data_IF_314611792118
#
_entry.id   IF_314611792118
#
_cell.length_a   1.000
_cell.length_b   1.000
_cell.length_c   1.000
_cell.angle_alpha   90.00
_cell.angle_beta   90.00
_cell.angle_gamma   90.00
#
_symmetry.space_group_name_H-M   'P 1'
#
loop_
_entity.id
_entity.type
_entity.pdbx_description
1 polymer ?
#
# COMPACT_ATOMS: atom_id res chain seq x y z
N UNK A 1 -30.04 -22.69 -27.14
CA UNK A 1 -28.52 -23.15 -26.52
C UNK A 1 -28.90 -21.69 -25.30
N UNK A 2 -29.30 -22.08 -24.12
CA UNK A 2 -29.10 -21.37 -22.80
C UNK A 2 -27.94 -21.08 -21.88
N UNK A 3 -27.14 -20.06 -22.16
CA UNK A 3 -26.32 -19.26 -21.42
C UNK A 3 -26.66 -19.56 -19.92
N UNK A 4 -25.90 -20.22 -19.11
CA UNK A 4 -25.96 -21.15 -17.60
C UNK A 4 -25.68 -19.59 -17.31
N UNK A 5 -26.71 -18.94 -16.67
CA UNK A 5 -26.44 -17.52 -15.56
C UNK A 5 -25.45 -18.47 -14.35
N UNK A 6 -24.15 -18.12 -14.37
CA UNK A 6 -23.46 -18.67 -13.10
C UNK A 6 -23.77 -17.47 -12.14
N UNK A 7 -24.52 -18.01 -11.12
CA UNK A 7 -24.57 -16.86 -10.27
C UNK A 7 -23.55 -17.04 -9.32
N UNK A 8 -22.86 -16.33 -9.29
CA UNK A 8 -21.74 -15.92 -8.40
C UNK A 8 -21.90 -15.28 -6.84
N UNK A 9 -23.08 -15.64 -6.37
CA UNK A 9 -23.49 -15.20 -5.13
C UNK A 9 -23.13 -15.74 -3.82
N UNK A 10 -22.51 -16.77 -3.77
CA UNK A 10 -21.06 -17.26 -2.99
C UNK A 10 -19.81 -16.35 -2.86
N UNK A 11 -19.78 -15.93 -4.40
CA UNK A 11 -18.66 -15.24 -3.77
C UNK A 11 -18.59 -13.75 -2.97
N UNK A 12 -19.50 -13.15 -3.24
CA UNK A 12 -20.55 -12.10 -2.63
C UNK A 12 -20.09 -12.44 -0.48
N UNK A 13 -20.85 -13.91 -0.24
CA UNK A 13 -21.43 -14.75 0.97
C UNK A 13 -20.01 -14.57 1.33
N UNK A 14 -18.60 -15.29 0.51
CA UNK A 14 -17.37 -15.29 1.12
C UNK A 14 -16.55 -13.99 1.44
N UNK A 15 -17.05 -13.21 0.64
CA UNK A 15 -16.34 -11.62 1.12
C UNK A 15 -17.28 -11.02 2.06
N UNK A 16 -18.51 -11.43 2.16
CA UNK A 16 -19.06 -10.77 3.64
C UNK A 16 -18.29 -11.37 5.04
N UNK A 17 -17.71 -10.23 5.72
CA UNK A 17 -16.76 -10.61 7.21
C UNK A 17 -15.29 -10.90 6.64
N UNK A 18 -15.05 -10.45 4.80
CA UNK A 18 -13.40 -10.48 4.95
C UNK A 18 -12.61 -9.82 6.11
N UNK A 19 -11.30 -10.27 5.91
CA UNK A 19 -10.83 -9.23 7.33
C UNK A 19 -10.43 -8.03 6.27
N UNK A 20 -10.70 -7.05 7.50
CA UNK A 20 -10.28 -5.61 7.02
C UNK A 20 -8.71 -5.13 6.39
N UNK A 21 -8.01 -4.77 5.93
CA UNK A 21 -6.42 -4.85 5.69
C UNK A 21 -6.11 -3.18 6.35
N UNK A 22 -4.97 -3.51 6.84
CA UNK A 22 -3.97 -1.80 7.08
C UNK A 22 -3.55 -1.27 6.31
N UNK A 23 -3.57 -1.55 4.55
CA UNK A 23 -3.64 -0.91 3.85
C UNK A 23 -4.34 -0.12 3.49
N UNK A 24 -4.63 0.87 2.56
CA UNK A 24 -5.24 2.23 1.79
C UNK A 24 -4.91 2.05 0.45
N UNK A 25 -4.20 1.49 -0.25
CA UNK A 25 -4.15 1.54 -1.50
C UNK A 25 -4.47 0.16 -1.59
N UNK A 26 -5.43 0.10 -2.71
CA UNK A 26 -6.14 -1.41 -3.41
C UNK A 26 -5.53 -2.61 -4.15
N UNK A 27 -5.81 -3.61 -3.98
CA UNK A 27 -5.10 -4.48 -4.21
C UNK A 27 -5.31 -6.02 -3.78
N UNK A 28 -4.73 -6.96 -4.22
CA UNK A 28 -4.93 -8.41 -3.69
C UNK A 28 -3.88 -8.74 -2.75
N UNK A 29 -3.96 -9.74 -2.05
CA UNK A 29 -2.66 -9.66 -0.84
C UNK A 29 -1.23 -10.15 -1.02
N UNK A 30 -1.48 -10.55 -2.33
CA UNK A 30 -0.27 -11.43 -3.42
C UNK A 30 0.99 -9.80 -3.36
N UNK A 31 0.23 -8.65 -3.62
CA UNK A 31 1.23 -7.92 -3.70
C UNK A 31 2.15 -7.32 -2.16
N UNK A 32 1.90 -8.49 -1.15
CA UNK A 32 3.12 -8.37 -0.43
C UNK A 32 4.38 -8.96 -0.93
N UNK A 33 3.74 -9.65 -1.65
CA UNK A 33 5.20 -10.35 -2.21
C UNK A 33 6.42 -9.87 -2.99
N UNK A 34 5.86 -8.67 -3.71
CA UNK A 34 6.89 -7.65 -4.14
C UNK A 34 7.30 -7.07 -3.37
N UNK A 35 6.65 -6.17 -2.16
CA UNK A 35 7.14 -6.03 -1.02
C UNK A 35 8.36 -6.10 -0.48
N UNK A 36 7.95 -7.70 0.02
CA UNK A 36 9.05 -8.53 0.82
C UNK A 36 10.17 -8.67 0.05
N UNK A 37 10.04 -8.98 -0.89
CA UNK A 37 11.05 -9.00 -2.35
C UNK A 37 11.79 -8.23 -2.21
N UNK A 38 11.31 -6.84 -2.45
CA UNK A 38 12.31 -5.44 -2.56
C UNK A 38 12.57 -5.22 -1.55
N UNK A 39 12.03 -5.72 -0.30
CA UNK A 39 12.78 -4.94 1.08
C UNK A 39 13.40 -6.48 2.10
N UNK A 40 13.40 -7.55 1.39
CA UNK A 40 14.20 -8.34 1.74
C UNK A 40 15.57 -7.88 2.35
N UNK A 41 15.98 -7.91 3.51
CA UNK A 41 17.24 -7.70 4.28
C UNK A 41 17.61 -6.18 4.11
N UNK A 42 17.07 -5.30 3.58
CA UNK A 42 16.85 -3.74 3.24
C UNK A 42 17.33 -3.19 5.13
N UNK A 43 18.48 -2.76 5.90
CA UNK A 43 18.91 -2.63 6.42
C UNK A 43 18.15 -1.32 7.09
N UNK A 44 18.42 0.00 5.70
CA UNK A 44 17.68 0.79 5.54
C UNK A 44 15.81 1.19 6.02
N UNK A 45 15.33 0.56 5.23
CA UNK A 45 13.57 0.53 5.21
C UNK A 45 13.15 -0.53 6.88
N UNK A 46 14.35 -0.97 7.78
CA UNK A 46 14.17 -1.39 8.82
C UNK A 46 14.41 -0.40 9.84
N UNK A 47 15.36 0.10 9.63
CA UNK A 47 15.80 1.47 11.04
C UNK A 47 14.44 2.51 10.47
N UNK A 48 14.26 2.84 9.36
CA UNK A 48 12.97 3.71 9.36
C UNK A 48 12.08 3.36 10.26
N UNK A 49 11.47 1.64 9.80
CA UNK A 49 10.22 1.77 10.60
C UNK A 49 10.89 1.79 12.20
N UNK A 50 11.93 1.53 12.39
CA UNK A 50 12.36 1.49 14.19
C UNK A 50 12.27 2.79 14.86
N UNK A 51 12.63 3.68 13.44
CA UNK A 51 12.52 5.21 14.01
C UNK A 51 11.48 5.44 14.25
N UNK A 52 10.07 5.24 13.84
CA UNK A 52 8.40 5.39 13.81
C UNK A 52 8.00 4.20 14.65
N UNK A 53 8.35 3.66 16.05
CA UNK A 53 8.21 2.48 16.70
C UNK A 53 7.08 3.39 17.71
N UNK A 54 7.19 4.42 17.42
CA UNK A 54 5.58 5.36 18.32
C UNK A 54 4.33 5.41 17.96
N UNK A 55 4.56 5.28 16.55
CA UNK A 55 3.42 5.06 15.14
C UNK A 55 3.55 3.75 14.55
N UNK A 56 3.28 3.15 15.45
CA UNK A 56 2.33 1.60 14.99
C UNK A 56 1.66 1.42 13.58
N UNK A 57 0.82 2.25 12.94
CA UNK A 57 0.57 2.22 11.88
C UNK A 57 1.55 2.57 10.65
N UNK A 58 2.71 3.21 10.97
CA UNK A 58 3.90 3.59 10.03
C UNK A 58 4.37 1.89 9.16
N UNK A 59 4.69 0.77 9.45
CA UNK A 59 4.87 -0.27 8.60
C UNK A 59 3.89 -0.24 7.39
N UNK A 60 2.78 -0.38 7.50
CA UNK A 60 1.77 -0.72 6.71
C UNK A 60 1.35 0.89 5.63
N UNK A 61 2.05 1.68 6.40
CA UNK A 61 1.89 3.62 5.34
C UNK A 61 3.17 2.99 4.64
N UNK A 62 4.46 2.54 5.12
CA UNK A 62 5.66 2.65 4.18
C UNK A 62 5.27 1.57 3.27
N UNK A 63 4.51 0.67 3.13
CA UNK A 63 4.29 -0.45 2.39
C UNK A 63 3.26 0.12 1.30
N UNK A 64 2.31 0.94 1.56
CA UNK A 64 0.82 1.71 0.57
C UNK A 64 1.83 3.07 0.03
N UNK A 65 2.81 3.26 0.20
CA UNK A 65 3.77 4.16 -0.30
C UNK A 65 4.41 3.40 -1.65
N UNK A 66 5.16 2.13 -1.15
CA UNK A 66 5.60 1.39 -1.84
C UNK A 66 4.46 1.03 -2.88
N UNK A 67 2.97 0.86 -2.43
CA UNK A 67 1.97 0.42 -3.63
C UNK A 67 1.75 1.52 -4.68
N UNK A 68 2.00 2.91 -4.14
CA UNK A 68 1.74 3.60 -5.04
C UNK A 68 2.52 4.49 -6.31
N UNK A 69 3.86 3.99 -6.08
CA UNK A 69 4.98 3.84 -6.84
C UNK A 69 5.18 2.50 -7.86
N UNK A 70 4.80 1.16 -7.11
CA UNK A 70 4.69 -0.10 -7.89
C UNK A 70 3.98 -0.07 -8.90
N UNK A 71 2.46 -0.19 -8.41
CA UNK A 71 1.47 -0.53 -9.54
C UNK A 71 0.76 0.06 -10.46
N UNK A 72 0.44 -0.12 -11.40
CA UNK A 72 -0.02 -0.07 -12.90
C UNK A 72 -1.26 1.37 -12.45
N UNK A 73 -2.28 0.81 -11.55
CA UNK A 73 -3.07 2.20 -11.49
C UNK A 73 -3.76 1.97 -9.36
N UNK A 74 -2.45 2.55 -8.81
CA UNK A 74 -2.87 2.62 -7.81
C UNK A 74 -4.04 3.23 -7.39
N UNK A 75 -5.06 2.97 -6.21
CA UNK A 75 -6.20 3.68 -5.84
C UNK A 75 -6.46 3.12 -4.89
N UNK A 76 -7.41 4.19 -4.06
CA UNK A 76 -7.61 4.36 -2.80
C UNK A 76 -8.48 3.28 -2.38
N UNK A 77 -8.16 2.46 -1.68
CA UNK A 77 -9.01 1.56 -0.93
C UNK A 77 -10.62 2.27 -0.09
N UNK A 78 -11.61 1.33 -0.62
CA UNK A 78 -13.05 2.46 0.33
C UNK A 78 -12.55 1.87 1.61
N UNK A 79 -13.00 3.50 2.55
CA UNK A 79 -12.72 3.10 4.26
C UNK A 79 -13.13 2.01 5.06
N UNK A 80 -14.52 1.28 4.87
CA UNK A 80 -15.23 0.75 5.14
C UNK A 80 -14.36 -0.57 5.27
N UNK A 81 -13.36 -0.82 4.18
CA UNK A 81 -12.58 -2.49 4.30
C UNK A 81 -10.87 -1.66 4.83
N UNK A 82 -10.82 -0.77 5.87
CA UNK A 82 -9.39 -0.53 6.13
C UNK A 82 -9.97 -0.55 7.61
N UNK A 83 -9.09 -1.66 8.34
CA UNK A 83 -8.88 -1.71 9.74
C UNK A 83 -8.42 -0.33 10.18
N UNK A 84 -9.63 0.21 11.41
CA UNK A 84 -9.44 1.11 12.38
C UNK A 84 -8.28 1.60 13.30
N UNK A 85 -6.96 0.14 13.08
CA UNK A 85 -5.86 0.57 13.51
C UNK A 85 -5.01 1.61 12.81
N UNK A 86 -5.02 1.58 11.48
CA UNK A 86 -4.42 1.93 10.40
C UNK A 86 -4.73 3.09 9.65
N UNK A 87 -6.12 3.87 10.34
CA UNK A 87 -6.99 4.69 9.78
C UNK A 87 -6.51 5.96 9.21
N UNK A 88 -5.68 6.34 10.46
CA UNK A 88 -4.45 7.85 10.45
C UNK A 88 -3.52 7.73 9.33
N UNK A 89 -3.46 6.41 8.70
CA UNK A 89 -2.59 6.75 7.30
C UNK A 89 -3.21 7.44 6.17
N UNK A 90 -4.43 7.07 6.08
CA UNK A 90 -5.25 7.59 5.02
C UNK A 90 -5.03 8.97 4.31
N UNK A 91 -4.69 10.03 5.08
CA UNK A 91 -4.40 11.39 4.66
C UNK A 91 -3.31 11.34 4.15
N UNK A 92 -2.03 10.83 4.59
CA UNK A 92 -0.74 10.72 3.83
C UNK A 92 -0.61 9.67 2.54
N UNK A 93 -1.42 8.80 2.38
CA UNK A 93 -1.51 7.47 1.01
C UNK A 93 -2.67 9.30 0.23
N UNK A 94 -3.64 9.19 0.38
CA UNK A 94 -3.88 10.46 -0.64
C UNK A 94 -3.46 11.29 -1.38
N UNK A 95 -2.50 12.15 -0.37
CA UNK A 95 -1.46 13.13 -0.74
C UNK A 95 -0.48 12.65 -1.72
N UNK A 96 0.37 11.42 -1.32
CA UNK A 96 1.09 10.57 -2.45
C UNK A 96 -0.16 10.17 -3.45
N UNK A 97 -0.66 9.62 -3.46
CA UNK A 97 -1.50 9.04 -4.96
C UNK A 97 -1.71 10.73 -5.62
N UNK A 98 -1.92 11.89 -5.41
CA UNK A 98 -2.62 13.17 -5.95
C UNK A 98 -1.29 13.66 -6.30
N UNK A 99 0.10 13.41 -5.34
CA UNK A 99 1.16 13.83 -5.63
C UNK A 99 2.18 14.57 -6.85
N UNK A 100 2.18 15.00 -7.57
CA UNK A 100 2.43 15.12 -8.99
C UNK A 100 4.28 15.09 -8.96
N UNK A 101 5.31 14.91 -7.95
CA UNK A 101 6.59 14.13 -7.75
C UNK A 101 6.16 13.01 -7.75
N UNK A 102 5.23 12.28 -7.16
CA UNK A 102 4.88 11.15 -7.14
C UNK A 102 4.60 10.39 -8.62
N UNK A 103 3.92 10.82 -9.33
CA UNK A 103 3.49 11.00 -10.49
C UNK A 103 4.72 10.45 -11.87
N UNK A 104 5.27 11.75 -11.23
CA UNK A 104 6.85 11.55 -11.99
C UNK A 104 7.76 10.71 -11.98
N UNK A 105 7.95 9.89 -10.54
CA UNK A 105 8.40 9.26 -10.31
C UNK A 105 8.13 7.65 -10.77
N UNK A 106 6.81 7.87 -11.04
CA UNK A 106 6.54 6.53 -11.26
C UNK A 106 6.42 6.08 -12.68
N UNK A 107 7.32 7.18 -13.45
CA UNK A 107 7.42 6.88 -14.75
C UNK A 107 8.59 6.06 -15.04
N UNK A 108 9.47 5.79 -14.04
CA UNK A 108 10.37 5.18 -13.81
C UNK A 108 9.91 3.58 -12.83
N UNK A 109 9.05 3.84 -12.06
CA UNK A 109 9.02 2.46 -10.74
C UNK A 109 7.91 1.75 -10.99
N UNK A 110 7.43 1.65 -12.24
CA UNK A 110 5.85 0.98 -12.08
C UNK A 110 6.24 -0.26 -12.68
N UNK A 111 5.43 -1.61 -11.95
CA UNK A 111 6.47 -2.74 -12.33
C UNK A 111 7.65 -3.25 -11.90
N UNK A 112 8.51 -2.04 -11.78
CA UNK A 112 10.02 -2.36 -10.74
C UNK A 112 9.76 -2.03 -9.11
N UNK A 113 10.25 -3.38 -8.49
CA UNK A 113 10.00 -3.56 -6.96
C UNK A 113 11.19 -2.72 -6.64
N UNK A 114 12.61 -2.91 -7.12
CA UNK A 114 14.02 -2.41 -6.82
C UNK A 114 13.52 -0.79 -6.26
N UNK A 115 13.39 -0.20 -8.02
CA UNK A 115 13.18 1.34 -8.07
C UNK A 115 11.65 1.59 -7.41
N UNK A 116 11.08 0.47 -6.84
CA UNK A 116 9.29 1.39 -6.17
C UNK A 116 9.87 0.78 -4.80
N UNK A 117 11.14 0.44 -4.38
CA UNK A 117 11.18 0.03 -2.59
C UNK A 117 12.37 1.53 -2.51
N UNK A 118 13.35 2.02 -3.51
CA UNK A 118 13.56 3.46 -3.07
C UNK A 118 12.94 4.39 -3.29
N UNK A 119 12.18 4.90 -3.94
CA UNK A 119 11.30 5.32 -3.86
C UNK A 119 10.43 5.58 -2.86
N UNK A 120 9.67 3.84 -2.24
CA UNK A 120 9.32 4.70 -1.07
C UNK A 120 10.63 4.91 0.11
N UNK A 121 11.53 4.24 0.35
CA UNK A 121 11.97 4.74 1.34
C UNK A 121 12.35 6.20 1.13
N UNK A 122 13.07 6.87 0.24
CA UNK A 122 13.03 8.24 0.28
C UNK A 122 11.39 8.98 0.49
N UNK A 123 10.30 8.87 0.14
CA UNK A 123 9.45 9.37 0.80
C UNK A 123 8.67 8.71 2.08
N UNK A 124 9.31 7.73 2.48
CA UNK A 124 8.38 7.55 3.71
C UNK A 124 9.55 7.88 4.58
N UNK A 125 11.04 8.21 4.39
CA UNK A 125 11.66 9.09 5.44
C UNK A 125 10.83 10.62 5.65
N UNK A 126 10.46 11.28 4.35
CA UNK A 126 9.89 12.39 4.21
C UNK A 126 8.87 12.40 5.43
N UNK A 127 7.61 11.59 5.21
CA UNK A 127 6.10 11.34 5.60
C UNK A 127 7.09 11.13 7.08
N UNK A 128 8.28 10.98 7.00
CA UNK A 128 8.50 10.30 8.82
C UNK A 128 8.84 11.34 9.56
N UNK A 129 9.40 12.81 8.74
CA UNK A 129 9.67 14.02 9.38
C UNK A 129 8.20 14.93 10.04
N UNK A 130 7.15 14.47 8.67
CA UNK A 130 5.89 14.89 9.12
C UNK A 130 5.03 14.33 10.21
N UNK A 131 5.78 13.19 10.70
CA UNK A 131 4.60 12.22 11.80
C UNK A 131 5.66 12.49 13.08
N UNK A 132 6.77 12.95 13.04
CA UNK A 132 7.63 13.31 14.69
C UNK A 132 7.14 14.83 15.07
#
# INVERSE_FOLDING_TARGET
MALATNDFSWIHSALDGAPRSLHHVDGPRSDRFAWEEATQGSQAIQDLVQSQKKYPAFPALLQDVFNAFYKLNPALRAPELVDPASAANRPYVKQILQESATQQTRTQTVLDELASAVAALSAGQKLAEQIA
#
